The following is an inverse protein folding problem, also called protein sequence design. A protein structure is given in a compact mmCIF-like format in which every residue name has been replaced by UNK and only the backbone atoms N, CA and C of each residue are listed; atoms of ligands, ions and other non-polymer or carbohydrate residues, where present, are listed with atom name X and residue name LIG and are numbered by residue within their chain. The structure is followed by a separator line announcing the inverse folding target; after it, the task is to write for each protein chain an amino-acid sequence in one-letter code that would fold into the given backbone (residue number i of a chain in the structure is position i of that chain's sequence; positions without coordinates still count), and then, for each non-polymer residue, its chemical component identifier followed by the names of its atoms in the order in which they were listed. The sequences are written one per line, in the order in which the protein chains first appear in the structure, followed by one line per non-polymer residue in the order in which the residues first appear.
data_IF_228616138690
#
_entry.id   IF_228616138690
#
_cell.length_a   1.000
_cell.length_b   1.000
_cell.length_c   1.000
_cell.angle_alpha   90.00
_cell.angle_beta   90.00
_cell.angle_gamma   90.00
#
_symmetry.space_group_name_H-M   'P 1'
#
loop_
_entity.id
_entity.type
_entity.pdbx_description
1 polymer ?
#
# COMPACT_ATOMS: atom_id res chain seq x y z
N UNK A 1 27.30 27.07 -3.57
CA UNK A 1 26.16 28.10 -2.69
C UNK A 1 24.56 27.67 -3.13
N UNK A 2 24.19 27.41 -1.50
CA UNK A 2 23.25 26.35 -2.15
C UNK A 2 22.16 27.44 -1.34
N UNK A 3 20.97 28.04 -2.47
CA UNK A 3 19.67 28.88 -1.98
C UNK A 3 18.63 28.11 -1.72
N UNK A 4 18.23 28.00 -0.47
CA UNK A 4 16.56 27.48 -0.25
C UNK A 4 15.44 28.28 0.05
N UNK A 5 14.18 28.58 -0.99
CA UNK A 5 13.48 29.78 -0.34
C UNK A 5 12.43 28.58 0.21
N UNK A 6 12.11 29.80 1.46
CA UNK A 6 10.95 28.50 2.31
C UNK A 6 9.99 29.29 1.90
N UNK A 7 9.25 28.24 1.79
CA UNK A 7 8.30 27.68 1.42
C UNK A 7 6.83 27.91 2.24
N UNK A 8 6.34 29.26 2.56
CA UNK A 8 5.29 29.12 3.78
C UNK A 8 3.56 29.10 3.43
N UNK A 9 3.51 27.85 3.76
CA UNK A 9 2.03 27.55 3.84
C UNK A 9 1.15 28.40 4.86
N UNK A 10 0.31 29.28 3.78
CA UNK A 10 -0.84 29.52 4.87
C UNK A 10 -2.26 29.07 4.67
N UNK A 11 -2.96 28.72 5.66
CA UNK A 11 -4.16 27.70 5.78
C UNK A 11 -5.13 29.27 6.37
N UNK A 12 -5.80 30.38 5.15
CA UNK A 12 -6.46 31.49 5.92
C UNK A 12 -8.14 30.97 5.79
N UNK A 13 -9.04 30.81 6.90
CA UNK A 13 -10.76 30.87 7.91
C UNK A 13 -10.67 29.56 7.84
N UNK A 14 -11.10 29.73 9.08
CA UNK A 14 -12.57 28.90 9.53
C UNK A 14 -13.26 28.33 8.48
N UNK A 15 -13.09 27.28 8.25
CA UNK A 15 -13.88 26.16 7.15
C UNK A 15 -13.12 25.85 6.05
N UNK A 16 -11.80 25.89 5.87
CA UNK A 16 -10.77 25.81 5.35
C UNK A 16 -10.89 23.83 4.71
N UNK A 17 -11.98 23.12 4.85
CA UNK A 17 -11.93 21.96 3.81
C UNK A 17 -11.36 22.59 2.67
N UNK A 18 -9.83 22.89 2.01
CA UNK A 18 -8.88 22.92 1.31
C UNK A 18 -8.71 20.60 1.14
N UNK A 19 -9.24 20.34 -0.06
CA UNK A 19 -9.15 19.21 -0.18
C UNK A 19 -7.46 18.33 -0.71
N UNK A 20 -6.77 18.72 0.56
CA UNK A 20 -5.70 17.99 0.22
C UNK A 20 -5.71 16.82 0.57
N UNK A 21 -6.97 15.95 -0.11
CA UNK A 21 -6.51 14.95 0.29
C UNK A 21 -6.08 13.50 0.32
N UNK A 22 -5.00 13.91 0.98
CA UNK A 22 -4.30 12.75 1.92
C UNK A 22 -5.27 11.52 1.77
N UNK A 23 -5.72 10.84 1.18
CA UNK A 23 -6.24 9.40 1.88
C UNK A 23 -5.04 9.12 1.90
N UNK A 24 -4.62 8.35 3.43
CA UNK A 24 -3.81 7.18 3.54
C UNK A 24 -4.83 5.98 2.83
N UNK A 25 -3.89 5.44 1.51
CA UNK A 25 -4.67 4.33 1.07
C UNK A 25 -4.63 2.77 1.69
N UNK A 26 -4.26 3.21 3.04
CA UNK A 26 -4.63 2.20 4.08
C UNK A 26 -6.13 2.22 4.79
N UNK A 27 -7.01 1.32 4.22
CA UNK A 27 -8.48 1.16 4.47
C UNK A 27 -8.55 -0.04 5.68
N UNK A 28 -8.41 0.39 6.94
CA UNK A 28 -8.69 -1.40 7.88
C UNK A 28 -9.86 -2.28 7.40
N UNK A 29 -11.04 -1.51 6.84
CA UNK A 29 -11.94 -2.70 6.50
C UNK A 29 -11.67 -2.91 5.55
N UNK A 30 -10.65 -3.03 4.74
CA UNK A 30 -10.95 -3.50 3.31
C UNK A 30 -9.48 -3.70 2.62
N UNK A 31 -8.57 -4.82 3.65
CA UNK A 31 -7.25 -4.98 3.23
C UNK A 31 -6.63 -5.25 2.09
N UNK A 32 -5.75 -5.15 1.69
CA UNK A 32 -4.76 -5.54 0.19
C UNK A 32 -4.54 -7.21 0.63
N UNK A 33 -5.31 -7.27 -0.79
CA UNK A 33 -4.55 -9.14 -0.88
C UNK A 33 -2.85 -9.50 -0.75
N UNK A 34 -2.84 -10.36 -0.10
CA UNK A 34 -1.57 -11.40 0.36
C UNK A 34 -1.42 -12.23 -0.44
N UNK A 35 -0.19 -12.04 -1.12
CA UNK A 35 0.44 -13.42 -1.80
C UNK A 35 1.46 -13.66 -1.59
N UNK A 36 1.92 -14.77 -0.86
CA UNK A 36 3.47 -15.68 -1.17
C UNK A 36 3.64 -16.52 -1.73
N UNK A 37 4.43 -16.59 -2.70
CA UNK A 37 4.93 -17.23 -3.80
C UNK A 37 4.06 -17.68 -4.74
N UNK A 38 3.28 -17.09 -4.95
CA UNK A 38 1.66 -17.23 -6.00
C UNK A 38 0.79 -17.62 -4.97
N UNK A 39 0.85 -17.80 -3.93
CA UNK A 39 -0.66 -18.97 -3.07
C UNK A 39 -1.20 -17.98 -2.30
N UNK A 40 -2.49 -17.33 -2.63
CA UNK A 40 -3.05 -16.23 -1.93
C UNK A 40 -3.31 -16.50 -0.49
N UNK A 41 -2.75 -15.49 0.25
CA UNK A 41 -3.23 -15.64 2.30
C UNK A 41 -4.61 -15.36 2.43
N UNK A 42 -4.97 -16.06 3.34
CA UNK A 42 -6.24 -15.58 4.66
C UNK A 42 -5.81 -14.21 4.46
N UNK A 43 -6.97 -12.91 4.83
CA UNK A 43 -6.87 -11.67 5.36
C UNK A 43 -6.17 -12.00 6.64
N UNK A 44 -6.25 -12.56 7.83
CA UNK A 44 -6.35 -13.03 8.82
C UNK A 44 -4.62 -14.30 8.91
N UNK A 45 -3.52 -14.19 7.98
CA UNK A 45 -2.73 -14.45 7.80
C UNK A 45 -1.90 -13.82 8.81
N UNK A 46 -0.75 -14.41 10.04
CA UNK A 46 -0.09 -14.23 10.78
C UNK A 46 1.01 -13.73 10.02
N UNK A 47 1.52 -12.50 9.56
CA UNK A 47 2.76 -12.33 9.01
C UNK A 47 3.79 -12.60 9.81
N UNK A 48 3.79 -12.33 11.07
CA UNK A 48 5.02 -12.60 11.96
C UNK A 48 5.66 -13.73 11.98
N UNK A 49 4.92 -14.85 11.72
CA UNK A 49 5.61 -16.28 10.78
C UNK A 49 6.12 -16.53 9.69
N UNK A 50 6.25 -15.15 8.91
CA UNK A 50 7.71 -15.17 7.79
C UNK A 50 8.92 -14.19 8.09
N UNK A 51 10.13 -15.12 8.19
CA UNK A 51 10.97 -14.11 8.42
C UNK A 51 11.55 -13.21 7.69
N UNK A 52 11.82 -11.93 7.89
CA UNK A 52 12.43 -11.15 7.24
C UNK A 52 13.38 -11.36 5.71
N UNK A 53 14.38 -12.29 6.35
CA UNK A 53 15.47 -12.97 6.13
C UNK A 53 15.19 -13.67 4.67
N UNK A 54 13.90 -14.43 5.04
CA UNK A 54 13.46 -15.42 4.20
C UNK A 54 12.96 -14.69 2.95
N UNK A 55 12.50 -13.10 2.72
CA UNK A 55 12.12 -12.62 1.89
C UNK A 55 13.24 -11.94 0.64
N UNK A 56 12.34 -12.73 -0.59
CA UNK A 56 13.32 -12.14 -1.65
C UNK A 56 13.28 -10.55 -2.57
N UNK A 57 11.63 -10.65 -2.23
CA UNK A 57 11.14 -9.19 -2.85
C UNK A 57 9.91 -9.58 -2.42
N UNK A 58 9.45 -7.89 -2.50
CA UNK A 58 8.25 -7.76 -2.33
C UNK A 58 7.47 -6.91 -3.45
N UNK A 59 6.37 -7.02 -4.09
CA UNK A 59 5.90 -6.19 -5.17
C UNK A 59 4.21 -6.03 -4.68
N UNK A 60 3.94 -5.05 -5.28
CA UNK A 60 2.77 -3.95 -4.45
C UNK A 60 2.00 -3.61 -6.14
N UNK A 61 1.16 -4.38 -6.20
CA UNK A 61 0.49 -3.98 -7.31
C UNK A 61 -0.63 -3.16 -7.23
N UNK A 62 -1.08 -2.02 -8.28
CA UNK A 62 -2.12 -0.82 -7.76
C UNK A 62 -3.24 -0.86 -8.69
N UNK A 63 -4.48 -0.43 -8.41
CA UNK A 63 -5.54 -0.31 -9.40
C UNK A 63 -6.00 -1.32 -10.12
N UNK A 64 -5.37 -1.15 -12.31
CA UNK A 64 -5.74 -2.50 -12.55
C UNK A 64 -4.69 -3.55 -13.00
N UNK A 65 -3.72 -3.44 -12.73
CA UNK A 65 -2.88 -4.29 -12.57
C UNK A 65 -3.33 -5.66 -11.62
N UNK A 66 -3.51 -5.13 -10.61
CA UNK A 66 -3.84 -6.31 -9.13
C UNK A 66 -5.13 -6.83 -9.87
N UNK A 67 -6.23 -6.31 -9.92
CA UNK A 67 -7.60 -6.08 -10.59
C UNK A 67 -7.74 -7.54 -11.97
N UNK A 68 -6.44 -7.38 -12.48
CA UNK A 68 -6.64 -8.49 -13.75
C UNK A 68 -6.03 -9.68 -13.26
N UNK A 69 -4.81 -9.52 -12.57
CA UNK A 69 -4.68 -10.81 -12.35
C UNK A 69 -5.29 -11.81 -10.54
N UNK A 70 -5.78 -10.64 -9.95
CA UNK A 70 -6.51 -11.52 -8.70
C UNK A 70 -7.99 -11.35 -8.74
N UNK A 71 -8.89 -10.27 -9.68
CA UNK A 71 -10.18 -9.78 -9.47
C UNK A 71 -10.59 -9.11 -8.72
N UNK A 72 -11.37 -9.37 -8.29
CA UNK A 72 -12.09 -8.49 -7.45
C UNK A 72 -11.45 -8.54 -5.86
N UNK A 73 -10.80 -9.85 -5.45
CA UNK A 73 -10.19 -9.90 -4.19
C UNK A 73 -8.62 -8.69 -4.68
N UNK A 74 -8.57 -8.14 -5.79
CA UNK A 74 -7.19 -7.47 -5.87
C UNK A 74 -7.51 -6.19 -6.02
N UNK A 75 -8.84 -5.60 -5.61
CA UNK A 75 -9.74 -4.39 -6.04
C UNK A 75 -8.85 -3.28 -4.95
N UNK A 76 -8.58 -3.77 -3.60
CA UNK A 76 -7.70 -3.36 -2.71
C UNK A 76 -6.24 -2.88 -2.73
N UNK A 77 -5.97 -3.27 -3.76
CA UNK A 77 -4.54 -3.68 -4.32
C UNK A 77 -4.15 -5.25 -3.33
N UNK A 78 -2.78 -5.50 -4.14
CA UNK A 78 -2.10 -6.51 -3.88
C UNK A 78 -0.62 -6.81 -3.40
N UNK A 79 -0.51 -7.29 -2.65
CA UNK A 79 1.19 -7.43 -2.14
C UNK A 79 1.76 -8.88 -2.47
N UNK A 80 2.82 -8.66 -3.22
CA UNK A 80 3.55 -10.16 -3.18
C UNK A 80 4.47 -10.01 -3.23
N UNK A 81 4.39 -11.46 -2.29
CA UNK A 81 5.96 -11.72 -1.38
C UNK A 81 6.71 -12.96 -2.12
N UNK A 82 7.88 -13.02 -2.68
CA UNK A 82 8.53 -14.00 -3.13
C UNK A 82 9.67 -14.49 -2.00
N UNK A 83 9.43 -15.96 -1.62
CA UNK A 83 10.68 -15.98 -0.32
C UNK A 83 12.07 -16.64 -1.34
N UNK A 84 13.14 -16.25 -0.41
CA UNK A 84 14.53 -16.80 -0.95
C UNK A 84 14.10 -18.33 -1.12
N UNK A 85 14.55 -18.80 -2.39
CA UNK A 85 14.99 -20.53 -2.40
C UNK A 85 16.32 -21.07 -1.79
#
# INVERSE_FOLDING_TARGET
MKYTLPINFKLDGANAKENVDFKPSFDPKNPPLIVLDGEVLPANFNMSILKPESIEKIEVLKDASATAIYGEKGKNGVIIITSKK
#
